data_IF_481189175109
#
_entry.id   IF_481189175109
#
_cell.length_a   1.000
_cell.length_b   1.000
_cell.length_c   1.000
_cell.angle_alpha   90.00
_cell.angle_beta   90.00
_cell.angle_gamma   90.00
#
_symmetry.space_group_name_H-M   'P 1'
#
loop_
_entity.id
_entity.type
_entity.pdbx_description
1 polymer ?
#
# COMPACT_ATOMS: atom_id res chain seq x y z
N UNK A 1 24.02 40.34 13.86
CA UNK A 1 22.15 39.47 12.58
C UNK A 1 22.33 38.12 12.55
N UNK A 2 21.95 37.77 13.85
CA UNK A 2 21.41 36.24 14.27
C UNK A 2 20.30 36.08 12.98
N UNK A 3 20.49 34.48 12.39
CA UNK A 3 19.05 34.44 11.90
C UNK A 3 18.67 33.85 12.70
N UNK A 4 17.17 34.44 13.10
CA UNK A 4 15.99 33.47 13.00
C UNK A 4 15.62 32.35 13.53
N UNK A 5 15.71 32.32 15.30
CA UNK A 5 15.25 31.31 16.00
C UNK A 5 14.04 30.71 15.82
N UNK A 6 13.71 29.62 14.84
CA UNK A 6 13.06 28.84 14.35
C UNK A 6 11.69 28.63 15.30
N UNK A 7 10.76 29.24 14.96
CA UNK A 7 9.79 29.16 16.01
C UNK A 7 9.99 26.89 16.49
N UNK A 8 9.54 27.15 18.04
CA UNK A 8 9.80 25.33 18.13
C UNK A 8 8.25 25.16 17.64
N UNK A 9 8.88 24.06 16.75
CA UNK A 9 7.75 23.30 16.11
C UNK A 9 6.94 22.31 16.89
N UNK A 10 5.20 22.59 17.38
CA UNK A 10 4.15 22.49 17.68
C UNK A 10 4.61 20.51 18.15
N UNK A 11 4.58 21.04 19.30
CA UNK A 11 4.26 18.88 19.68
C UNK A 11 3.42 17.80 19.28
N UNK A 12 4.43 17.88 18.18
CA UNK A 12 3.28 16.43 17.66
C UNK A 12 3.36 15.20 18.81
N UNK A 13 1.93 15.50 19.68
CA UNK A 13 1.69 14.12 20.17
C UNK A 13 1.56 13.06 19.16
N UNK A 14 2.64 12.11 19.40
CA UNK A 14 3.02 11.24 18.18
C UNK A 14 1.79 9.99 18.34
N UNK A 15 0.31 10.58 18.04
CA UNK A 15 -1.05 9.88 17.37
C UNK A 15 -0.80 8.51 16.54
N UNK A 16 0.04 7.24 17.23
CA UNK A 16 0.35 5.89 16.24
C UNK A 16 -1.05 5.20 16.20
N UNK A 17 -1.41 4.88 15.14
CA UNK A 17 -2.90 4.13 15.53
C UNK A 17 -1.72 2.38 14.52
N UNK A 18 -2.23 1.29 15.02
CA UNK A 18 -2.48 -0.21 14.34
C UNK A 18 -3.20 -0.57 14.01
N UNK A 19 -3.43 -1.21 12.59
CA UNK A 19 -4.80 -2.27 11.77
C UNK A 19 -3.86 -3.30 11.28
N UNK A 20 -5.50 -4.19 11.16
CA UNK A 20 -4.81 -5.31 10.50
C UNK A 20 -4.35 -5.53 9.03
N UNK A 21 -5.09 -4.33 7.99
CA UNK A 21 -5.48 -4.37 7.15
C UNK A 21 -5.20 -2.73 6.14
N UNK A 22 -4.63 -3.52 4.98
CA UNK A 22 -4.21 -2.14 4.45
C UNK A 22 -5.22 -0.96 3.73
N UNK A 23 -7.00 -1.62 3.37
CA UNK A 23 -8.12 -1.45 3.54
C UNK A 23 -8.58 -0.38 4.59
N UNK A 24 -7.90 -1.01 5.83
CA UNK A 24 -8.76 -0.31 6.90
C UNK A 24 -7.61 0.87 6.98
N UNK A 25 -6.43 0.59 6.88
CA UNK A 25 -5.62 1.88 6.99
C UNK A 25 -6.07 3.34 5.82
N UNK A 26 -6.25 2.98 4.76
CA UNK A 26 -6.52 3.91 3.82
C UNK A 26 -8.02 4.59 4.37
N UNK A 27 -8.68 3.83 4.95
CA UNK A 27 -10.60 4.22 5.13
C UNK A 27 -10.09 5.62 6.69
N UNK A 28 -8.94 5.26 7.12
CA UNK A 28 -8.54 6.24 8.46
C UNK A 28 -8.06 7.29 7.69
N UNK A 29 -6.92 7.08 6.69
CA UNK A 29 -6.29 8.40 6.18
C UNK A 29 -7.23 9.48 5.40
N UNK A 30 -7.88 8.57 4.47
CA UNK A 30 -9.05 9.56 4.34
C UNK A 30 -10.21 10.28 5.24
N UNK A 31 -9.97 9.97 6.31
CA UNK A 31 -11.03 10.64 7.55
C UNK A 31 -10.68 11.54 8.80
N UNK A 32 -9.08 11.50 8.71
CA UNK A 32 -8.19 11.87 9.50
C UNK A 32 -6.78 12.59 9.12
N UNK A 33 -5.99 12.85 9.79
CA UNK A 33 -4.61 13.85 9.57
C UNK A 33 -3.62 12.91 9.36
N UNK A 34 -3.91 11.71 9.35
CA UNK A 34 -3.24 10.65 9.61
C UNK A 34 -2.20 10.40 7.82
N UNK A 35 -1.18 9.59 8.10
CA UNK A 35 -0.43 8.94 6.63
C UNK A 35 -0.16 7.65 7.35
N UNK A 36 -0.14 6.99 6.05
CA UNK A 36 -0.26 5.10 5.99
C UNK A 36 0.67 4.59 4.89
N UNK A 37 1.57 4.20 5.48
CA UNK A 37 2.22 3.19 4.10
C UNK A 37 1.88 1.91 3.64
N UNK A 38 1.10 1.71 2.57
CA UNK A 38 0.37 0.91 1.89
C UNK A 38 1.08 0.20 0.89
N UNK A 39 0.48 -1.02 -0.22
CA UNK A 39 0.93 -1.15 -1.09
C UNK A 39 0.19 -0.70 -2.46
N UNK A 40 1.37 0.25 -2.85
CA UNK A 40 0.36 0.97 -4.29
C UNK A 40 -0.48 1.14 -4.99
N UNK A 41 -0.94 -0.58 -5.37
CA UNK A 41 -2.27 -0.84 -6.03
C UNK A 41 -3.35 -0.97 -5.41
N UNK A 42 -3.34 -0.43 -3.86
CA UNK A 42 -4.41 -0.38 -3.03
C UNK A 42 -4.86 0.70 -3.16
N UNK A 43 -3.68 2.09 -2.83
CA UNK A 43 -3.97 3.58 -2.75
C UNK A 43 -4.72 3.83 -4.20
N UNK A 44 -4.11 3.35 -5.59
CA UNK A 44 -4.53 3.60 -6.50
C UNK A 44 -6.02 3.27 -6.80
N UNK A 45 -6.07 1.91 -6.17
CA UNK A 45 -7.76 1.58 -6.65
C UNK A 45 -9.12 2.51 -5.77
N UNK A 46 -8.24 2.77 -4.59
CA UNK A 46 -9.27 3.27 -3.65
C UNK A 46 -8.84 5.13 -3.26
N UNK A 47 -8.13 5.55 -4.32
CA UNK A 47 -7.95 7.00 -3.97
C UNK A 47 -8.81 7.74 -3.90
N UNK A 48 -9.97 7.75 -5.22
CA UNK A 48 -11.21 8.30 -5.48
C UNK A 48 -12.18 8.35 -4.04
N UNK A 49 -12.08 6.91 -4.29
CA UNK A 49 -13.33 7.14 -3.08
C UNK A 49 -13.18 7.20 -1.74
N UNK A 50 -12.28 7.35 -1.30
CA UNK A 50 -11.50 7.94 -0.02
C UNK A 50 -11.13 9.11 0.13
N UNK A 51 -10.77 10.02 -1.05
CA UNK A 51 -10.55 11.36 -1.03
C UNK A 51 -8.69 11.47 -0.71
N UNK A 52 -8.29 10.23 -0.65
CA UNK A 52 -6.66 10.79 -0.68
C UNK A 52 -6.01 10.04 -1.73
N UNK A 53 -4.46 11.35 -1.42
CA UNK A 53 -3.10 11.61 -2.57
C UNK A 53 -2.46 10.52 -2.00
N UNK A 54 -1.53 10.21 -3.26
CA UNK A 54 -0.65 9.04 -2.91
C UNK A 54 1.17 10.34 -3.25
N UNK A 55 1.57 9.98 -2.09
CA UNK A 55 2.67 10.73 -1.63
C UNK A 55 3.93 9.18 -2.39
N UNK A 56 4.73 10.09 -3.35
CA UNK A 56 5.99 9.63 -3.37
C UNK A 56 7.12 9.40 -2.00
N UNK A 57 7.15 8.18 -1.67
CA UNK A 57 8.04 8.31 -0.43
C UNK A 57 9.56 8.45 -0.97
N UNK A 58 10.44 8.73 0.23
CA UNK A 58 11.42 9.24 -0.12
C UNK A 58 12.97 8.20 0.08
N UNK A 59 12.09 6.91 -0.19
CA UNK A 59 13.33 6.02 -0.42
C UNK A 59 12.57 4.35 -1.12
N UNK A 60 13.84 4.14 -1.61
CA UNK A 60 13.38 2.68 -2.93
C UNK A 60 12.70 1.71 -1.51
N UNK A 61 11.05 1.74 -1.53
CA UNK A 61 10.35 0.49 -1.11
C UNK A 61 10.56 -0.09 -1.78
N UNK A 62 10.98 -1.34 -1.03
CA UNK A 62 11.13 -2.82 -1.92
C UNK A 62 9.61 -3.47 -2.77
N UNK A 63 10.15 -3.96 -3.96
CA UNK A 63 8.96 -4.32 -4.43
C UNK A 63 8.10 -5.51 -3.85
N UNK A 64 7.16 -5.32 -3.70
CA UNK A 64 6.17 -6.62 -3.31
C UNK A 64 5.51 -7.81 -4.33
N UNK A 65 6.93 -8.84 -4.55
CA UNK A 65 6.66 -9.92 -5.40
C UNK A 65 5.28 -10.35 -4.81
N UNK A 66 4.34 -10.67 -5.65
CA UNK A 66 3.42 -11.45 -5.83
C UNK A 66 3.19 -12.62 -6.72
N UNK A 67 3.40 -13.90 -6.12
CA UNK A 67 3.49 -15.33 -6.60
C UNK A 67 2.42 -16.10 -6.48
N UNK A 68 1.97 -16.85 -7.16
CA UNK A 68 1.03 -18.21 -7.76
C UNK A 68 1.79 -19.27 -6.90
N UNK A 69 0.91 -20.09 -5.90
CA UNK A 69 1.84 -21.68 -5.45
C UNK A 69 0.93 -22.35 -5.72
N UNK A 70 1.57 -23.30 -6.13
CA UNK A 70 1.02 -24.60 -6.16
C UNK A 70 1.46 -26.19 -6.42
N UNK A 71 0.85 -26.85 -5.77
CA UNK A 71 1.75 -28.21 -5.20
C UNK A 71 2.25 -28.82 -6.49
N UNK A 72 3.63 -29.38 -6.90
CA UNK A 72 4.01 -30.09 -7.93
C UNK A 72 2.90 -30.90 -8.65
N UNK A 73 2.26 -32.22 -8.07
CA UNK A 73 0.94 -33.44 -8.40
C UNK A 73 0.26 -32.34 -9.63
N UNK A 74 0.03 -31.06 -8.93
CA UNK A 74 -0.88 -30.13 -10.09
C UNK A 74 -0.22 -29.37 -10.89
N UNK A 75 1.17 -29.32 -11.74
CA UNK A 75 1.60 -29.33 -12.53
C UNK A 75 1.15 -29.34 -13.73
N UNK A 76 0.86 -30.88 -14.38
CA UNK A 76 0.24 -31.26 -15.48
C UNK A 76 -1.20 -31.17 -15.44
N UNK A 77 -1.91 -30.95 -14.80
CA UNK A 77 -3.24 -30.38 -14.54
C UNK A 77 -3.32 -29.46 -16.11
N UNK A 78 -4.27 -29.77 -16.71
CA UNK A 78 -4.57 -28.35 -18.47
C UNK A 78 -5.99 -27.47 -17.49
N UNK A 79 -6.37 -27.64 -16.62
CA UNK A 79 -7.20 -27.06 -15.97
C UNK A 79 -6.63 -25.66 -15.75
N UNK A 80 -6.12 -26.15 -14.66
CA UNK A 80 -5.06 -25.54 -13.14
C UNK A 80 -3.70 -24.61 -14.37
N UNK A 81 -3.64 -25.57 -15.51
CA UNK A 81 -2.57 -24.14 -15.98
C UNK A 81 -3.38 -23.53 -16.94
N UNK A 82 -4.57 -23.23 -17.68
CA UNK A 82 -5.79 -22.67 -18.33
C UNK A 82 -5.73 -21.40 -17.21
N UNK A 83 -6.12 -21.76 -16.09
CA UNK A 83 -6.20 -20.90 -14.99
C UNK A 83 -5.08 -20.09 -14.34
N UNK A 84 -4.00 -20.55 -14.25
CA UNK A 84 -2.85 -19.83 -14.08
C UNK A 84 -2.28 -18.64 -15.35
N UNK A 85 -2.87 -19.01 -16.37
CA UNK A 85 -2.19 -18.29 -17.49
C UNK A 85 -3.20 -17.58 -17.41
N UNK A 86 -4.54 -17.87 -17.15
CA UNK A 86 -5.47 -16.43 -17.43
C UNK A 86 -4.85 -15.13 -15.92
N UNK A 87 -5.22 -15.81 -14.69
CA UNK A 87 -4.81 -15.20 -13.93
C UNK A 87 -3.00 -14.22 -14.03
N UNK A 88 -2.18 -14.80 -14.65
CA UNK A 88 -1.19 -13.88 -15.31
C UNK A 88 -1.70 -13.07 -16.41
N UNK A 89 -2.15 -13.28 -17.33
CA UNK A 89 -2.23 -12.15 -18.09
C UNK A 89 -3.60 -11.10 -17.19
N UNK A 90 -4.40 -11.15 -16.13
CA UNK A 90 -5.16 -10.29 -15.65
C UNK A 90 -4.05 -9.78 -14.71
N UNK A 91 -3.08 -10.02 -14.30
CA UNK A 91 -2.17 -9.67 -13.10
C UNK A 91 -1.01 -8.66 -13.89
N UNK A 92 -0.63 -8.98 -14.94
CA UNK A 92 0.39 -8.42 -16.06
C UNK A 92 -0.54 -6.63 -16.56
#
# INVERSE_FOLDING_TARGET
>A
MQPDAGEPRPNLTEHRMVVYDALTAIAVVGSSDMVALVPRRFAEINARQHGIVILESAGSQGHFEVAMLWHNRLQADPGLAWLRCLIHEAAS
#
